data_IF_843866080125
#
_entry.id   IF_843866080125
#
_cell.length_a   1.000
_cell.length_b   1.000
_cell.length_c   1.000
_cell.angle_alpha   90.00
_cell.angle_beta   90.00
_cell.angle_gamma   90.00
#
_symmetry.space_group_name_H-M   'P 1'
#
loop_
_entity.id
_entity.type
_entity.pdbx_description
1 polymer ?
#
# COMPACT_ATOMS: atom_id res chain seq x y z
N UNK A 1 9.67 10.78 20.06
CA UNK A 1 10.00 10.68 17.79
C UNK A 1 11.36 11.69 17.90
N UNK A 2 12.94 11.00 17.50
CA UNK A 2 13.45 11.85 17.00
C UNK A 2 13.28 12.91 16.24
N UNK A 3 13.51 14.35 16.65
CA UNK A 3 13.87 16.03 15.96
C UNK A 3 14.00 15.71 14.55
N UNK A 4 14.86 14.85 14.43
CA UNK A 4 15.91 14.91 12.68
C UNK A 4 14.53 14.16 11.62
N UNK A 5 13.52 12.94 12.40
CA UNK A 5 12.82 12.21 10.85
C UNK A 5 13.80 10.80 10.68
N UNK A 6 14.91 10.55 11.64
CA UNK A 6 15.98 9.86 10.75
C UNK A 6 15.33 8.38 11.52
N UNK A 7 15.23 6.88 10.94
CA UNK A 7 14.76 5.96 11.10
C UNK A 7 16.73 5.63 11.44
N UNK A 8 16.71 5.01 12.84
CA UNK A 8 18.27 5.33 13.43
C UNK A 8 19.30 6.18 13.33
N UNK A 9 19.17 7.35 14.02
CA UNK A 9 20.06 8.24 14.13
C UNK A 9 20.95 8.13 14.46
N UNK A 10 21.26 7.04 15.02
CA UNK A 10 22.78 6.75 15.82
C UNK A 10 23.69 6.31 14.30
N UNK A 11 23.39 5.75 13.64
CA UNK A 11 23.92 4.95 12.20
C UNK A 11 24.72 6.30 11.77
N UNK A 12 26.28 6.19 11.78
CA UNK A 12 26.79 7.16 10.98
C UNK A 12 26.89 7.40 9.65
N UNK A 13 27.03 5.53 8.99
CA UNK A 13 25.95 6.05 7.84
C UNK A 13 24.61 6.64 7.31
N UNK A 14 23.96 6.19 8.38
CA UNK A 14 22.73 7.16 7.72
C UNK A 14 22.81 8.71 7.99
N UNK A 15 23.41 9.15 9.13
CA UNK A 15 23.78 10.56 9.37
C UNK A 15 24.28 10.71 7.44
N UNK A 16 25.53 10.14 7.78
CA UNK A 16 25.98 10.93 6.37
C UNK A 16 25.22 10.52 5.24
N UNK A 17 24.35 9.83 4.96
CA UNK A 17 23.21 9.69 3.64
C UNK A 17 22.49 11.01 3.78
N UNK A 18 21.74 11.24 5.47
CA UNK A 18 21.48 12.11 5.29
C UNK A 18 21.60 14.10 4.73
N UNK A 19 23.34 13.84 5.03
CA UNK A 19 23.94 15.07 4.55
C UNK A 19 23.50 15.16 3.26
N UNK A 20 24.25 13.98 2.57
CA UNK A 20 24.22 14.20 1.13
C UNK A 20 22.63 14.07 0.51
N UNK A 21 21.48 13.81 0.99
CA UNK A 21 20.28 14.40 0.38
C UNK A 21 19.60 15.14 0.68
N UNK A 22 20.14 15.93 2.03
CA UNK A 22 19.78 17.42 2.51
C UNK A 22 20.80 18.67 1.32
N UNK A 23 21.72 17.92 1.06
CA UNK A 23 22.82 18.57 0.38
C UNK A 23 21.85 18.72 -0.80
N UNK A 24 21.67 17.45 -1.56
CA UNK A 24 21.13 16.87 -3.13
C UNK A 24 19.82 18.06 -3.12
N UNK A 25 18.82 17.66 -1.79
CA UNK A 25 17.87 18.88 -1.86
C UNK A 25 17.88 20.60 -2.08
N UNK A 26 18.77 21.00 -1.55
CA UNK A 26 19.37 22.40 -1.83
C UNK A 26 19.84 22.64 -3.02
N UNK A 27 20.33 21.58 -3.53
CA UNK A 27 20.77 21.74 -4.83
C UNK A 27 19.71 22.04 -5.72
N UNK A 28 18.64 21.43 -5.28
CA UNK A 28 17.86 21.58 -6.62
C UNK A 28 17.14 23.00 -6.50
N UNK A 29 17.21 24.07 -5.09
CA UNK A 29 17.13 25.48 -5.30
C UNK A 29 17.40 26.33 -5.80
N UNK A 30 18.46 25.60 -6.79
CA UNK A 30 18.93 26.47 -8.21
C UNK A 30 18.38 26.74 -8.81
N UNK A 31 18.50 27.48 -9.80
CA UNK A 31 17.14 28.20 -10.83
C UNK A 31 17.57 27.44 -12.27
N UNK A 32 18.40 26.30 -12.15
CA UNK A 32 18.63 25.31 -13.42
C UNK A 32 17.61 24.14 -12.58
N UNK A 33 17.26 23.79 -11.83
CA UNK A 33 16.39 23.12 -11.35
C UNK A 33 15.36 22.97 -11.29
N UNK A 34 14.80 24.21 -11.64
CA UNK A 34 13.69 24.51 -12.08
C UNK A 34 12.58 23.64 -12.66
N UNK A 35 11.80 23.36 -12.36
CA UNK A 35 10.97 22.18 -13.21
C UNK A 35 10.79 22.28 -14.51
N UNK A 36 10.01 23.27 -15.47
CA UNK A 36 10.36 23.70 -16.43
C UNK A 36 11.65 22.84 -17.36
N UNK A 37 12.95 23.51 -16.70
CA UNK A 37 14.15 23.52 -17.18
C UNK A 37 14.26 21.77 -17.00
N UNK A 38 14.01 21.09 -16.37
CA UNK A 38 13.92 19.51 -16.14
C UNK A 38 13.14 19.06 -17.10
N UNK A 39 11.77 19.81 -17.36
CA UNK A 39 11.04 18.70 -17.60
C UNK A 39 11.56 18.78 -19.49
N UNK A 40 12.47 20.15 -19.47
CA UNK A 40 13.04 20.14 -21.40
C UNK A 40 14.31 19.36 -21.69
N UNK A 41 15.10 18.47 -20.31
CA UNK A 41 15.89 17.79 -20.12
C UNK A 41 15.43 16.31 -21.48
N UNK A 42 15.95 15.94 -22.76
CA UNK A 42 15.81 14.99 -23.58
C UNK A 42 15.48 13.34 -22.60
N UNK A 43 15.08 12.82 -22.87
CA UNK A 43 14.30 11.11 -22.13
C UNK A 43 13.80 11.73 -20.81
N UNK A 44 13.57 12.76 -20.76
CA UNK A 44 12.94 13.09 -19.11
C UNK A 44 11.99 12.08 -18.59
N UNK A 45 11.02 11.96 -19.07
CA UNK A 45 9.38 11.39 -19.01
C UNK A 45 9.85 10.00 -18.99
N UNK A 46 10.53 9.50 -20.31
CA UNK A 46 10.84 7.85 -20.38
C UNK A 46 11.68 7.82 -19.09
N UNK A 47 12.62 8.11 -18.33
CA UNK A 47 13.66 8.11 -17.33
C UNK A 47 13.09 7.85 -16.30
N UNK A 48 11.94 8.77 -16.35
CA UNK A 48 10.96 9.32 -14.76
C UNK A 48 9.41 8.94 -14.98
N UNK A 49 9.41 7.73 -15.57
CA UNK A 49 8.17 6.84 -15.45
C UNK A 49 8.27 5.30 -15.39
N UNK A 50 6.92 4.62 -14.91
CA UNK A 50 6.93 3.39 -14.90
C UNK A 50 6.11 2.86 -15.49
N UNK A 51 5.91 2.11 -16.23
CA UNK A 51 4.30 0.97 -16.40
C UNK A 51 4.43 -0.27 -16.09
N UNK A 52 3.62 -0.67 -15.65
CA UNK A 52 3.23 -2.05 -15.02
C UNK A 52 1.87 -2.47 -14.92
N UNK A 53 1.39 -3.30 -15.78
CA UNK A 53 -0.21 -4.18 -15.91
C UNK A 53 -1.53 -3.09 -15.57
N UNK A 54 -1.21 -2.03 -16.65
CA UNK A 54 -2.23 -1.17 -16.51
C UNK A 54 -2.13 0.12 -15.51
N UNK A 55 -1.00 -0.14 -14.70
CA UNK A 55 -0.75 0.99 -13.58
C UNK A 55 0.29 1.84 -14.83
N UNK A 56 0.43 3.09 -14.90
CA UNK A 56 1.28 4.17 -14.96
C UNK A 56 1.98 4.94 -14.08
N UNK A 57 3.08 5.33 -13.30
CA UNK A 57 3.15 6.25 -12.48
C UNK A 57 4.49 6.99 -13.22
N UNK A 58 4.19 8.34 -13.38
CA UNK A 58 4.65 9.32 -13.85
C UNK A 58 5.06 10.09 -12.66
N UNK A 59 6.55 10.30 -12.61
CA UNK A 59 7.49 11.01 -11.32
C UNK A 59 7.99 12.18 -12.14
N UNK A 60 8.28 12.30 -13.34
CA UNK A 60 9.16 12.99 -13.86
C UNK A 60 8.57 14.58 -14.14
N UNK A 61 7.95 14.87 -13.37
CA UNK A 61 6.99 15.98 -12.83
C UNK A 61 7.55 16.28 -11.32
N UNK A 62 8.80 15.26 -10.67
CA UNK A 62 9.25 15.87 -9.62
C UNK A 62 10.65 16.68 -9.39
N UNK A 63 10.97 16.99 -8.25
CA UNK A 63 12.38 17.65 -8.32
C UNK A 63 13.38 16.43 -8.03
N UNK A 64 13.80 15.51 -8.75
CA UNK A 64 14.50 14.66 -8.95
C UNK A 64 15.56 14.30 -10.07
N UNK A 65 16.85 13.54 -10.05
CA UNK A 65 17.55 13.51 -10.93
C UNK A 65 18.11 12.11 -10.46
N UNK A 66 19.12 11.71 -11.47
CA UNK A 66 19.87 10.29 -11.64
C UNK A 66 20.43 10.18 -10.03
N UNK A 67 21.10 11.11 -9.41
CA UNK A 67 21.80 11.63 -7.95
C UNK A 67 21.10 11.77 -7.41
N UNK A 68 19.95 11.91 -7.06
CA UNK A 68 18.60 11.83 -6.30
C UNK A 68 18.20 10.80 -5.80
N UNK A 69 17.64 10.09 -6.64
CA UNK A 69 17.29 8.57 -7.05
C UNK A 69 18.55 7.68 -6.54
N UNK A 70 20.10 7.99 -6.70
CA UNK A 70 20.65 6.94 -6.43
C UNK A 70 20.69 7.28 -5.01
N UNK A 71 20.58 8.18 -4.29
CA UNK A 71 20.77 8.39 -2.99
C UNK A 71 19.79 7.96 -2.44
N UNK A 72 18.37 7.82 -2.75
CA UNK A 72 17.13 7.17 -2.49
C UNK A 72 17.34 5.73 -2.29
N UNK A 73 17.76 5.12 -3.26
CA UNK A 73 18.56 3.72 -3.02
C UNK A 73 19.13 3.44 -3.00
N UNK A 74 20.23 4.13 -2.09
CA UNK A 74 21.32 3.94 -0.77
C UNK A 74 20.47 3.82 0.14
N UNK A 75 19.52 5.09 0.78
CA UNK A 75 18.51 4.72 1.59
C UNK A 75 17.72 3.74 1.83
N UNK A 76 17.39 3.17 0.64
CA UNK A 76 16.68 2.44 0.75
C UNK A 76 17.30 1.02 1.18
N UNK A 77 19.02 0.42 0.88
CA UNK A 77 19.76 -0.35 0.87
C UNK A 77 19.81 -0.04 3.14
N UNK A 78 20.51 0.82 2.95
CA UNK A 78 20.92 1.27 4.12
C UNK A 78 19.82 0.74 5.70
N UNK A 79 18.15 1.50 4.94
CA UNK A 79 17.17 1.34 6.23
C UNK A 79 16.66 -0.33 6.24
N UNK A 80 17.29 -1.19 5.41
CA UNK A 80 16.60 -2.60 4.78
C UNK A 80 15.81 -2.66 4.54
N UNK A 81 14.90 -2.25 4.13
CA UNK A 81 13.49 -1.78 3.92
C UNK A 81 12.91 -2.94 3.18
N UNK A 82 13.98 -3.45 1.83
CA UNK A 82 13.55 -5.00 1.30
C UNK A 82 13.42 -6.06 2.33
N UNK A 83 14.15 -5.94 3.42
CA UNK A 83 14.57 -7.42 4.49
C UNK A 83 12.99 -6.58 5.42
N UNK A 84 12.95 -5.85 5.61
CA UNK A 84 11.69 -6.21 6.65
C UNK A 84 10.48 -6.12 6.18
N UNK A 85 10.04 -5.62 4.95
CA UNK A 85 9.01 -5.72 3.70
C UNK A 85 9.31 -7.47 3.66
N UNK A 86 9.86 -8.18 3.48
CA UNK A 86 10.22 -9.44 3.68
C UNK A 86 9.88 -9.96 4.84
N UNK A 87 10.16 -10.03 5.95
CA UNK A 87 9.80 -10.17 7.42
C UNK A 87 8.22 -9.67 7.61
N UNK A 88 7.98 -8.49 7.25
CA UNK A 88 6.16 -8.24 7.69
C UNK A 88 5.39 -9.37 7.09
N UNK A 89 6.03 -9.28 5.13
CA UNK A 89 5.33 -10.60 4.37
C UNK A 89 5.48 -11.90 5.07
N UNK A 90 6.30 -12.51 5.72
CA UNK A 90 6.62 -13.61 6.13
C UNK A 90 6.03 -14.13 7.77
N UNK A 91 5.27 -12.77 8.14
CA UNK A 91 4.50 -13.27 9.20
C UNK A 91 5.52 -12.70 10.50
N UNK A 92 6.91 -12.08 10.54
CA UNK A 92 7.21 -11.71 11.66
C UNK A 92 6.99 -10.77 12.30
N UNK A 93 7.08 -10.62 14.03
CA UNK A 93 6.83 -9.68 14.24
C UNK A 93 7.31 -8.16 14.14
N UNK A 94 6.39 -7.35 13.15
CA UNK A 94 6.46 -6.01 12.84
C UNK A 94 6.61 -5.04 13.80
N UNK A 95 5.25 -5.37 14.31
CA UNK A 95 4.52 -3.90 15.89
C UNK A 95 4.92 -4.72 17.11
N UNK A 96 6.22 -4.61 17.37
CA UNK A 96 7.02 -4.75 18.70
C UNK A 96 5.97 -4.39 20.14
N UNK A 97 5.74 -3.52 20.21
CA UNK A 97 4.35 -2.61 20.96
C UNK A 97 3.35 -3.72 21.29
N UNK A 98 2.83 -4.26 20.45
CA UNK A 98 1.75 -4.86 20.53
C UNK A 98 1.77 -6.55 20.33
N UNK A 99 3.50 -6.73 20.12
CA UNK A 99 3.86 -7.91 19.66
C UNK A 99 3.11 -9.20 18.87
N UNK A 100 2.68 -7.96 17.52
CA UNK A 100 2.08 -8.55 16.65
C UNK A 100 2.38 -8.49 15.26
N UNK A 101 2.05 -9.47 14.58
CA UNK A 101 3.01 -9.94 12.95
C UNK A 101 1.66 -9.14 12.29
N UNK A 102 1.89 -8.16 11.04
CA UNK A 102 0.79 -7.01 10.53
C UNK A 102 0.60 -7.92 9.20
N UNK A 103 0.13 -8.77 8.73
CA UNK A 103 -0.49 -9.49 7.76
C UNK A 103 -1.14 -9.31 6.31
N UNK A 104 -1.61 -8.08 6.69
CA UNK A 104 -2.51 -7.82 5.07
C UNK A 104 -2.48 -7.48 3.97
N UNK A 105 -1.10 -8.07 3.79
CA UNK A 105 -0.94 -8.94 2.70
C UNK A 105 -1.32 -10.39 1.87
N UNK A 106 -1.92 -10.85 3.38
CA UNK A 106 -1.86 -12.48 2.99
C UNK A 106 -3.41 -12.72 2.65
N UNK A 107 -3.88 -11.47 3.35
CA UNK A 107 -5.45 -11.61 3.15
C UNK A 107 -6.07 -11.43 1.32
N UNK A 108 -4.81 -11.01 0.81
CA UNK A 108 -4.54 -10.96 -1.16
C UNK A 108 -3.31 -11.56 -1.94
N UNK A 109 -3.29 -12.66 -1.30
CA UNK A 109 -2.16 -13.00 -1.76
C UNK A 109 -2.33 -15.02 -2.52
N UNK A 110 -2.61 -14.63 -3.81
CA UNK A 110 -3.08 -16.09 -4.61
C UNK A 110 -2.12 -17.26 -4.62
N UNK A 111 -1.07 -16.73 -4.43
CA UNK A 111 0.33 -17.96 -4.24
C UNK A 111 0.35 -19.57 -3.47
N UNK A 112 0.66 -20.28 -4.11
CA UNK A 112 0.49 -21.61 -3.83
C UNK A 112 0.53 -22.22 -2.09
N UNK A 113 2.00 -21.02 -1.59
CA UNK A 113 2.77 -21.28 -0.47
C UNK A 113 1.13 -21.00 0.68
N UNK A 114 1.71 -22.10 1.86
CA UNK A 114 1.39 -21.55 3.30
C UNK A 114 2.01 -20.21 3.55
N UNK A 115 1.63 -19.54 5.00
CA UNK A 115 1.64 -18.69 5.25
C UNK A 115 1.24 -19.40 6.88
N UNK A 116 2.05 -19.71 7.86
CA UNK A 116 2.17 -20.65 8.94
C UNK A 116 2.12 -19.21 9.75
N UNK A 117 1.60 -18.81 10.59
CA UNK A 117 1.70 -17.62 11.85
C UNK A 117 0.50 -18.56 12.97
N UNK A 118 1.33 -18.81 14.25
CA UNK A 118 1.22 -19.94 15.46
C UNK A 118 0.78 -21.06 15.19
N UNK A 119 1.25 -21.60 14.19
CA UNK A 119 1.07 -23.14 13.62
C UNK A 119 0.18 -22.65 12.77
N UNK A 120 -0.84 -21.76 12.44
CA UNK A 120 -2.20 -22.10 11.74
C UNK A 120 -1.63 -21.37 10.42
N UNK A 121 -2.20 -21.98 9.23
CA UNK A 121 -1.78 -21.33 7.61
C UNK A 121 -2.72 -20.00 7.33
N UNK A 122 -2.61 -18.96 7.79
CA UNK A 122 -3.61 -18.15 7.59
C UNK A 122 -3.82 -17.75 6.68
N UNK A 123 -3.12 -18.07 5.35
CA UNK A 123 -3.82 -18.15 3.97
C UNK A 123 -5.07 -18.78 3.60
N UNK A 124 -5.25 -20.18 3.68
CA UNK A 124 -6.10 -20.91 4.31
C UNK A 124 -7.65 -20.93 5.04
N UNK A 125 -7.07 -19.86 5.98
CA UNK A 125 -8.11 -19.53 6.97
C UNK A 125 -9.16 -17.97 6.16
N UNK A 126 -8.08 -17.48 5.80
CA UNK A 126 -8.37 -16.05 4.71
C UNK A 126 -9.50 -16.47 3.98
N UNK A 127 -8.96 -17.47 3.06
CA UNK A 127 -9.69 -18.07 2.15
C UNK A 127 -10.98 -18.65 2.48
N UNK A 128 -11.16 -19.55 3.35
CA UNK A 128 -12.22 -20.03 3.96
C UNK A 128 -13.58 -18.91 4.18
N UNK A 129 -13.10 -17.65 4.56
CA UNK A 129 -13.72 -16.62 5.07
C UNK A 129 -14.17 -16.07 3.71
N UNK A 130 -13.06 -16.02 2.97
CA UNK A 130 -13.78 -15.26 1.51
C UNK A 130 -14.89 -16.08 0.52
N UNK A 131 -14.72 -17.46 0.69
CA UNK A 131 -16.02 -18.18 0.36
C UNK A 131 -17.34 -18.13 1.10
N UNK A 132 -16.64 -18.39 2.35
CA UNK A 132 -18.21 -17.62 3.31
C UNK A 132 -18.65 -16.35 3.12
N UNK A 133 -18.30 -15.16 2.49
CA UNK A 133 -18.92 -14.04 2.07
C UNK A 133 -18.92 -14.38 0.83
N UNK A 134 -18.69 -14.64 -0.04
CA UNK A 134 -19.08 -14.66 -1.73
C UNK A 134 -20.75 -15.38 -1.46
N UNK A 135 -20.50 -17.14 -1.03
CA UNK A 135 -21.61 -17.54 -0.77
C UNK A 135 -22.85 -16.79 -0.09
N UNK A 136 -22.06 -15.71 0.62
CA UNK A 136 -23.30 -15.09 1.50
C UNK A 136 -23.79 -13.85 0.46
N UNK A 137 -22.94 -13.20 -0.18
CA UNK A 137 -23.24 -12.18 -1.03
C UNK A 137 -24.61 -12.72 -1.95
N UNK A 138 -23.59 -13.60 -2.67
CA UNK A 138 -24.52 -14.44 -3.96
C UNK A 138 -25.97 -14.79 -3.41
N UNK A 139 -26.40 -15.39 -2.09
CA UNK A 139 -27.19 -15.74 -1.66
C UNK A 139 -28.09 -14.35 -1.44
N UNK A 140 -27.39 -13.31 -0.70
CA UNK A 140 -28.43 -12.08 -0.88
C UNK A 140 -28.79 -11.61 -2.14
N UNK A 141 -28.02 -11.43 -3.23
CA UNK A 141 -27.81 -11.26 -4.66
C UNK A 141 -29.27 -11.86 -5.62
N UNK A 142 -29.39 -13.29 -5.11
CA UNK A 142 -30.33 -14.18 -5.68
C UNK A 142 -31.53 -14.44 -5.03
N UNK A 143 -31.97 -13.52 -3.91
CA UNK A 143 -32.52 -13.64 -3.02
C UNK A 143 -33.39 -14.78 -2.07
N UNK A 144 -32.28 -15.93 -2.25
CA UNK A 144 -32.19 -17.09 -1.55
C UNK A 144 -32.65 -16.51 -0.08
N UNK A 145 -31.52 -15.85 0.54
CA UNK A 145 -31.67 -14.73 1.80
C UNK A 145 -32.21 -13.35 2.03
N UNK A 146 -33.40 -13.60 1.97
CA UNK A 146 -34.67 -12.35 2.03
C UNK A 146 -35.22 -11.62 3.28
N UNK A 147 -35.46 -10.65 3.33
CA UNK A 147 -36.27 -10.23 4.86
C UNK A 147 -37.52 -11.28 5.14
N UNK A 148 -37.42 -10.78 6.53
CA UNK A 148 -38.84 -11.52 7.37
C UNK A 148 -39.65 -11.31 6.68
N UNK A 149 -40.42 -10.90 5.77
CA UNK A 149 -41.35 -10.56 4.68
C UNK A 149 -41.05 -11.74 3.59
N UNK A 150 -39.87 -11.75 3.26
CA UNK A 150 -39.89 -12.69 2.06
C UNK A 150 -39.09 -12.13 1.18
N UNK A 151 -39.08 -10.59 1.22
CA UNK A 151 -38.50 -9.75 0.00
C UNK A 151 -37.25 -9.56 0.32
N UNK A 152 -36.63 -9.56 -1.00
CA UNK A 152 -35.03 -8.93 -1.33
C UNK A 152 -34.49 -7.87 -0.91
N UNK A 153 -33.24 -8.00 -0.28
CA UNK A 153 -32.47 -6.73 0.30
C UNK A 153 -32.54 -5.69 -0.29
N UNK A 154 -32.56 -4.31 -0.73
CA UNK A 154 -32.32 -3.29 -0.94
C UNK A 154 -31.37 -2.39 -0.68
N UNK A 155 -30.88 -2.30 0.76
CA UNK A 155 -30.25 -1.53 1.34
C UNK A 155 -29.59 -2.32 2.28
N UNK A 156 -27.75 -2.23 2.23
CA UNK A 156 -27.11 -2.18 3.32
C UNK A 156 -26.63 -0.95 4.32
N UNK A 157 -27.37 -1.49 5.71
CA UNK A 157 -26.49 0.05 6.37
C UNK A 157 -24.84 -0.92 7.24
N UNK A 158 -24.09 -0.38 6.90
CA UNK A 158 -22.64 -0.47 7.53
C UNK A 158 -22.40 0.05 9.05
N UNK A 159 -22.20 -0.59 10.23
CA UNK A 159 -22.10 0.10 11.42
C UNK A 159 -20.72 -0.36 11.68
N UNK A 160 -19.86 0.83 11.50
CA UNK A 160 -18.31 0.66 12.07
C UNK A 160 -17.82 2.30 11.69
N UNK A 161 -16.40 2.67 12.78
CA UNK A 161 -16.09 3.42 12.68
C UNK A 161 -14.01 3.38 12.07
N UNK A 162 -13.49 4.13 12.01
CA UNK A 162 -12.06 4.01 11.52
C UNK A 162 -11.89 3.44 10.34
N UNK A 163 -11.32 2.38 10.63
CA UNK A 163 -10.50 1.24 9.68
C UNK A 163 -12.01 0.44 9.25
N UNK A 164 -13.11 0.12 9.97
CA UNK A 164 -14.12 -0.34 9.58
C UNK A 164 -15.05 0.21 9.01
N UNK A 165 -15.31 1.57 8.34
CA UNK A 165 -15.93 1.47 7.51
C UNK A 165 -15.19 2.74 6.72
N UNK A 166 -14.15 3.57 6.75
CA UNK A 166 -13.39 4.17 5.71
C UNK A 166 -12.88 3.40 4.23
N UNK A 167 -12.10 2.14 4.43
CA UNK A 167 -12.06 1.38 3.19
C UNK A 167 -12.96 1.20 2.67
N UNK A 168 -14.29 0.36 3.21
CA UNK A 168 -15.34 0.01 2.57
C UNK A 168 -16.09 1.00 1.97
N UNK A 169 -16.48 2.45 2.48
CA UNK A 169 -16.80 4.03 1.50
C UNK A 169 -16.05 3.76 0.29
N UNK A 170 -14.78 3.91 0.67
CA UNK A 170 -13.81 4.53 -0.51
C UNK A 170 -14.16 3.50 -1.38
N UNK A 171 -13.84 1.81 -1.53
CA UNK A 171 -14.12 1.13 -2.60
C UNK A 171 -15.76 0.70 -2.93
N UNK A 172 -16.44 1.19 -2.36
CA UNK A 172 -18.00 1.06 -2.72
C UNK A 172 -17.95 2.47 -3.65
N UNK A 173 -17.47 4.01 -3.49
CA UNK A 173 -17.73 4.58 -4.09
C UNK A 173 -16.61 4.67 -5.55
N UNK A 174 -15.85 4.09 -5.38
CA UNK A 174 -14.67 3.98 -6.74
C UNK A 174 -15.25 3.00 -7.41
N UNK A 175 -16.06 2.27 -7.34
CA UNK A 175 -16.16 0.92 -8.09
C UNK A 175 -18.81 1.48 -8.30
N UNK A 176 -18.56 2.44 -7.77
CA UNK A 176 -20.39 2.52 -7.53
C UNK A 176 -20.88 2.36 -9.41
N UNK A 177 -19.90 2.37 -10.27
CA UNK A 177 -20.30 2.50 -11.73
C UNK A 177 -20.65 0.81 -12.20
N UNK A 178 -19.89 -0.52 -11.13
CA UNK A 178 -19.73 -1.69 -11.53
C UNK A 178 -21.41 -2.14 -10.81
N UNK A 179 -22.54 -2.43 -11.82
CA UNK A 179 -23.51 -2.99 -11.20
C UNK A 179 -24.24 -3.15 -9.93
N UNK A 180 -25.33 -2.64 -10.37
CA UNK A 180 -25.94 -1.75 -8.77
C UNK A 180 -27.63 -2.85 -8.67
N UNK A 181 -26.97 -3.88 -7.69
CA UNK A 181 -29.05 -4.36 -7.48
C UNK A 181 -28.59 -3.73 -5.70
N UNK A 182 -27.97 -3.27 -5.12
CA UNK A 182 -27.98 -3.03 -3.50
C UNK A 182 -27.52 -1.76 -3.33
N UNK A 183 -28.04 -0.57 -2.82
CA UNK A 183 -27.14 0.53 -1.90
C UNK A 183 -26.54 0.71 -0.82
N UNK A 184 -25.78 1.05 -0.27
CA UNK A 184 -25.46 1.35 0.48
C UNK A 184 -25.29 2.80 1.21
#
# INVERSE_FOLDING_TARGET
MNPAGLLYPDDPSIKKLHEKLTKAAQDFNAPDYHLQKLLSRPGRFSDFSLGIDGFFMDFSRQRVDENALSLLGESQRLSNALKKFSEMTQGEIVNPTENRAALHTAARDTGPSPLLYKEMDVKAQMQQVNEKIEQFCASVHEGKICSACGKPFTQVVVIGIGGSYLGCEFVYQALAGADRKLDL
#
